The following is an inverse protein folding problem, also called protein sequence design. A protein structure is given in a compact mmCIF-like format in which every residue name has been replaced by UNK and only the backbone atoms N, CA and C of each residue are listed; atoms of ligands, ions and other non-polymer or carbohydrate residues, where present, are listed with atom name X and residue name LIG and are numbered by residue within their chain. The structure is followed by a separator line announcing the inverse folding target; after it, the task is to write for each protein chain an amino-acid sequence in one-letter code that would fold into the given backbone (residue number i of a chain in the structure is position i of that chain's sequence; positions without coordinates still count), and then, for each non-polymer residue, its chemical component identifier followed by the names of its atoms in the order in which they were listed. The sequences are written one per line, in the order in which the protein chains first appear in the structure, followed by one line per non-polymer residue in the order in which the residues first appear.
data_IF_306189971739
#
_entry.id   IF_306189971739
#
_cell.length_a   1.000
_cell.length_b   1.000
_cell.length_c   1.000
_cell.angle_alpha   90.00
_cell.angle_beta   90.00
_cell.angle_gamma   90.00
#
_symmetry.space_group_name_H-M   'P 1'
#
loop_
_entity.id
_entity.type
_entity.pdbx_description
1 polymer ?
#
# COMPACT_ATOMS: atom_id res chain seq x y z
N UNK A 1 43.42 11.19 -6.28
CA UNK A 1 42.03 11.13 -5.54
C UNK A 1 40.98 11.12 -5.78
N UNK A 2 39.85 10.67 -6.95
CA UNK A 2 38.70 11.28 -6.91
C UNK A 2 37.90 11.86 -5.81
N UNK A 3 37.73 12.93 -5.49
CA UNK A 3 36.89 12.99 -4.55
C UNK A 3 35.38 12.48 -4.83
N UNK A 4 34.95 12.32 -3.18
CA UNK A 4 34.08 11.61 -2.84
C UNK A 4 32.87 12.17 -4.07
N UNK A 5 31.51 11.78 -4.68
CA UNK A 5 30.51 12.50 -5.03
C UNK A 5 29.81 13.26 -4.04
N UNK A 6 29.30 14.17 -3.96
CA UNK A 6 28.67 14.82 -3.33
C UNK A 6 26.95 14.10 -3.11
N UNK A 7 26.46 14.60 -2.06
CA UNK A 7 24.87 13.95 -1.95
C UNK A 7 24.21 14.13 -3.00
N UNK A 8 23.97 15.24 -3.39
CA UNK A 8 23.76 15.89 -4.95
C UNK A 8 23.91 15.52 -6.32
N UNK A 9 25.07 15.73 -6.44
CA UNK A 9 25.51 14.96 -7.42
C UNK A 9 25.57 13.82 -7.79
N UNK A 10 24.98 12.67 -6.34
CA UNK A 10 25.42 11.27 -6.40
C UNK A 10 23.64 11.10 -6.62
N UNK A 11 23.17 12.08 -6.68
CA UNK A 11 21.28 11.94 -6.66
C UNK A 11 21.01 13.08 -8.16
N UNK A 12 21.70 13.72 -8.33
CA UNK A 12 21.53 13.37 -9.78
C UNK A 12 22.15 12.59 -10.88
N UNK A 13 22.58 12.28 -10.92
CA UNK A 13 23.45 10.91 -11.39
C UNK A 13 22.35 9.76 -11.68
N UNK A 14 22.05 9.58 -10.31
CA UNK A 14 20.81 8.59 -10.00
C UNK A 14 19.83 8.40 -10.97
N UNK A 15 19.05 9.89 -11.19
CA UNK A 15 17.84 10.64 -11.60
C UNK A 15 18.18 10.87 -13.22
N UNK A 16 19.34 10.94 -13.67
CA UNK A 16 19.67 11.06 -15.22
C UNK A 16 19.96 9.58 -15.87
N UNK A 17 20.23 8.31 -14.83
CA UNK A 17 20.41 7.28 -15.47
C UNK A 17 18.81 6.56 -15.14
N UNK A 18 17.92 6.80 -14.37
CA UNK A 18 16.86 6.78 -13.97
C UNK A 18 15.72 6.95 -15.51
N UNK A 19 16.08 8.01 -15.56
CA UNK A 19 15.27 8.77 -17.24
C UNK A 19 15.95 8.12 -18.06
N UNK A 20 16.85 7.73 -18.83
CA UNK A 20 17.67 6.88 -19.62
C UNK A 20 17.18 5.75 -19.53
N UNK A 21 16.99 5.09 -18.61
CA UNK A 21 16.50 3.71 -18.27
C UNK A 21 14.85 3.67 -18.50
N UNK A 22 13.87 4.68 -18.03
CA UNK A 22 12.52 4.83 -18.37
C UNK A 22 12.02 4.59 -19.56
N UNK A 23 12.65 5.77 -20.58
CA UNK A 23 12.96 5.33 -22.37
C UNK A 23 13.21 4.00 -22.58
N UNK A 24 13.69 2.95 -22.00
CA UNK A 24 14.28 2.01 -22.51
C UNK A 24 12.87 1.08 -22.40
N UNK A 25 12.51 1.38 -20.70
CA UNK A 25 11.61 0.21 -20.19
C UNK A 25 10.16 0.40 -20.85
N UNK A 26 9.69 1.43 -21.04
CA UNK A 26 8.37 1.43 -21.85
C UNK A 26 8.44 1.32 -23.08
N UNK A 27 9.49 1.10 -23.62
CA UNK A 27 9.26 0.14 -24.96
C UNK A 27 9.47 -1.31 -25.23
N UNK A 28 9.82 -1.36 -23.69
CA UNK A 28 9.99 -3.05 -23.17
C UNK A 28 8.72 -3.71 -23.81
N UNK A 29 9.24 -5.23 -24.36
CA UNK A 29 8.13 -6.08 -24.89
C UNK A 29 7.36 -6.67 -23.38
N UNK A 30 5.95 -6.95 -23.41
CA UNK A 30 6.04 -7.83 -22.58
C UNK A 30 6.14 -9.35 -22.27
N UNK A 31 6.74 -9.65 -23.28
CA UNK A 31 7.51 -10.94 -22.95
C UNK A 31 9.15 -10.25 -22.01
N UNK A 32 9.42 -9.75 -22.94
CA UNK A 32 10.79 -9.26 -21.60
C UNK A 32 10.77 -8.81 -20.60
N UNK A 33 9.51 -8.35 -19.61
CA UNK A 33 9.23 -7.90 -19.12
C UNK A 33 9.03 -9.00 -18.13
N UNK A 34 7.88 -9.98 -18.65
CA UNK A 34 7.79 -11.25 -17.77
C UNK A 34 9.12 -12.15 -17.91
N UNK A 35 9.90 -12.61 -19.03
CA UNK A 35 10.91 -12.80 -18.67
C UNK A 35 12.06 -12.51 -17.50
N UNK A 36 12.05 -10.90 -17.06
CA UNK A 36 12.87 -10.49 -16.14
C UNK A 36 12.67 -10.91 -14.44
N UNK A 37 11.17 -11.16 -14.58
CA UNK A 37 10.41 -11.60 -13.82
C UNK A 37 10.28 -13.08 -13.25
N UNK A 38 10.63 -14.10 -14.27
CA UNK A 38 10.37 -15.34 -13.62
C UNK A 38 11.99 -15.26 -13.35
N UNK A 39 13.47 -14.74 -14.10
CA UNK A 39 14.68 -14.52 -13.79
C UNK A 39 14.67 -14.32 -12.48
N UNK A 40 13.94 -13.17 -11.86
CA UNK A 40 13.98 -12.65 -10.39
C UNK A 40 13.63 -13.54 -9.82
N UNK A 41 12.73 -14.55 -9.48
CA UNK A 41 12.18 -15.43 -8.98
C UNK A 41 13.03 -16.83 -8.54
N UNK A 42 13.58 -17.27 -9.66
CA UNK A 42 14.36 -17.88 -9.70
C UNK A 42 16.03 -17.70 -8.48
N UNK A 43 16.56 -16.24 -9.26
CA UNK A 43 17.37 -15.49 -8.26
C UNK A 43 17.24 -15.87 -7.34
N UNK A 44 16.08 -15.30 -6.63
CA UNK A 44 15.75 -15.41 -5.20
C UNK A 44 15.99 -16.41 -4.07
N UNK A 45 15.23 -17.47 -4.97
CA UNK A 45 15.26 -19.11 -4.42
C UNK A 45 16.65 -19.45 -4.55
N UNK A 46 17.58 -19.38 -5.80
CA UNK A 46 18.90 -19.72 -5.38
C UNK A 46 19.65 -19.21 -5.10
N UNK A 47 19.82 -17.79 -4.61
CA UNK A 47 20.63 -16.85 -3.52
C UNK A 47 19.93 -16.56 -2.34
N UNK A 48 18.96 -17.34 -1.86
CA UNK A 48 18.27 -17.37 -0.66
C UNK A 48 19.26 -17.33 0.71
N UNK A 49 20.11 -18.38 0.15
CA UNK A 49 21.06 -18.87 1.41
C UNK A 49 22.00 -17.25 2.33
N UNK A 50 22.34 -17.16 0.72
CA UNK A 50 23.62 -15.78 0.30
C UNK A 50 22.68 -14.47 1.13
N UNK A 51 21.66 -14.02 0.87
CA UNK A 51 20.94 -13.44 1.21
C UNK A 51 20.04 -13.07 2.83
N UNK A 52 20.21 -14.17 3.20
CA UNK A 52 19.68 -14.31 4.53
C UNK A 52 21.66 -13.99 5.50
N UNK A 53 22.11 -14.19 5.00
CA UNK A 53 24.30 -13.68 5.16
C UNK A 53 23.71 -12.18 5.43
N UNK A 54 23.83 -11.61 4.10
CA UNK A 54 23.66 -10.17 4.74
C UNK A 54 22.61 -9.69 5.16
N UNK A 55 21.08 -10.21 5.29
CA UNK A 55 20.27 -9.91 5.98
C UNK A 55 20.71 -10.05 7.61
N UNK A 56 20.91 -11.26 8.25
CA UNK A 56 22.10 -11.30 9.38
C UNK A 56 23.08 -10.21 10.44
N UNK A 57 23.63 -9.45 9.16
CA UNK A 57 24.70 -8.42 8.99
C UNK A 57 23.41 -7.23 9.55
N UNK A 58 22.42 -6.80 9.15
CA UNK A 58 21.54 -5.83 9.18
C UNK A 58 20.62 -6.07 10.53
N UNK A 59 20.18 -7.53 10.91
CA UNK A 59 19.73 -7.90 12.03
C UNK A 59 20.72 -7.44 13.74
N UNK A 60 22.06 -8.16 13.14
CA UNK A 60 23.01 -7.90 14.14
C UNK A 60 23.20 -6.24 14.70
N UNK A 61 22.99 -5.47 13.68
CA UNK A 61 23.29 -3.97 13.44
C UNK A 61 22.12 -3.21 14.41
N UNK A 62 20.67 -3.62 13.61
CA UNK A 62 19.40 -3.36 14.12
C UNK A 62 19.07 -4.08 16.16
N UNK A 63 19.74 -5.16 16.17
CA UNK A 63 19.94 -5.75 17.92
C UNK A 63 20.88 -4.73 18.49
N UNK A 64 22.31 -4.49 18.31
CA UNK A 64 23.06 -3.45 18.87
C UNK A 64 22.11 -2.24 18.91
N UNK A 65 21.62 -1.82 17.93
CA UNK A 65 21.28 -0.77 17.74
C UNK A 65 20.19 0.04 18.96
N UNK A 66 19.78 -1.21 19.74
CA UNK A 66 18.35 -1.03 19.93
C UNK A 66 16.97 -1.22 19.78
N UNK A 67 16.62 -1.58 18.22
CA UNK A 67 15.95 -1.21 17.44
C UNK A 67 14.37 -2.22 18.38
N UNK A 68 13.31 -1.71 18.34
CA UNK A 68 12.55 -2.22 18.79
C UNK A 68 12.25 -3.48 17.77
N UNK A 69 12.14 -4.67 18.96
CA UNK A 69 11.40 -6.48 18.54
C UNK A 69 10.14 -5.86 17.56
N UNK A 70 9.34 -5.11 17.28
CA UNK A 70 8.83 -5.23 16.18
C UNK A 70 9.40 -4.74 14.59
N UNK A 71 10.15 -4.04 14.82
CA UNK A 71 10.96 -3.49 14.06
C UNK A 71 12.24 -4.47 13.25
N UNK A 72 12.48 -4.82 14.74
CA UNK A 72 13.49 -5.94 14.27
C UNK A 72 13.09 -7.39 13.19
N UNK A 73 11.77 -8.09 13.90
CA UNK A 73 11.20 -8.96 12.91
C UNK A 73 10.80 -7.86 11.95
N UNK A 74 10.05 -7.24 11.33
CA UNK A 74 10.23 -6.75 10.18
C UNK A 74 11.42 -6.75 9.19
N UNK A 75 12.04 -6.85 9.80
CA UNK A 75 14.03 -6.81 8.94
C UNK A 75 13.89 -7.63 8.10
N UNK A 76 13.20 -9.22 8.26
CA UNK A 76 13.57 -9.89 8.98
C UNK A 76 13.62 -10.81 7.32
N UNK A 77 14.38 -11.33 6.77
CA UNK A 77 14.43 -12.39 5.08
C UNK A 77 14.62 -13.79 5.32
N UNK A 78 13.09 -14.06 6.40
CA UNK A 78 13.40 -15.49 6.25
C UNK A 78 13.19 -16.30 4.57
N UNK A 79 13.01 -17.70 4.51
CA UNK A 79 12.89 -18.49 3.19
C UNK A 79 11.78 -18.13 2.85
N UNK A 80 10.43 -18.44 3.71
CA UNK A 80 9.26 -18.08 3.51
C UNK A 80 8.59 -16.49 2.75
N UNK A 81 9.43 -15.51 3.36
CA UNK A 81 9.85 -14.45 2.76
C UNK A 81 9.87 -13.90 1.79
N UNK A 82 10.96 -14.31 1.29
CA UNK A 82 12.05 -14.93 -0.02
C UNK A 82 11.48 -15.61 -1.00
N UNK A 83 10.45 -16.80 -0.50
CA UNK A 83 9.33 -17.38 -1.95
C UNK A 83 8.25 -16.36 -1.55
N UNK A 84 7.84 -15.66 -0.79
CA UNK A 84 7.00 -14.70 -1.55
C UNK A 84 6.85 -13.96 -2.51
N UNK A 85 8.26 -13.22 -2.15
CA UNK A 85 8.46 -12.31 -3.39
C UNK A 85 8.69 -13.12 -4.36
N UNK A 86 9.61 -14.41 -4.46
CA UNK A 86 9.32 -14.88 -5.90
C UNK A 86 7.84 -14.97 -6.43
N UNK A 87 7.25 -15.63 -5.87
CA UNK A 87 5.76 -16.49 -6.24
C UNK A 87 5.10 -14.96 -6.66
N UNK A 88 4.97 -13.63 -5.55
CA UNK A 88 4.71 -12.21 -6.51
C UNK A 88 4.96 -12.06 -7.84
N UNK A 89 6.69 -12.16 -7.59
CA UNK A 89 7.32 -11.85 -9.27
C UNK A 89 6.56 -12.93 -10.65
N UNK A 90 6.40 -14.36 -10.02
CA UNK A 90 5.70 -15.03 -11.09
C UNK A 90 4.47 -14.98 -11.24
N UNK A 91 3.73 -14.36 -10.55
CA UNK A 91 2.08 -13.86 -10.59
C UNK A 91 2.05 -12.53 -11.79
N UNK A 92 3.03 -11.52 -11.30
CA UNK A 92 2.95 -10.55 -12.17
C UNK A 92 3.62 -10.96 -13.28
N UNK A 93 4.54 -11.66 -13.75
CA UNK A 93 4.73 -12.08 -14.57
C UNK A 93 3.55 -12.90 -15.67
N UNK A 94 2.79 -13.72 -15.03
CA UNK A 94 1.30 -14.61 -15.81
C UNK A 94 0.37 -13.06 -15.94
N UNK A 95 0.31 -11.85 -15.54
CA UNK A 95 -0.85 -11.57 -15.69
C UNK A 95 -0.69 -10.52 -17.18
N UNK A 96 -1.48 -10.05 -17.22
CA UNK A 96 -1.82 -9.44 -18.91
C UNK A 96 -0.92 -7.96 -18.81
N UNK A 97 -0.18 -7.82 -19.68
CA UNK A 97 0.30 -6.25 -20.14
C UNK A 97 -0.46 -5.13 -20.47
N UNK A 98 -0.62 -4.66 -19.80
CA UNK A 98 -1.85 -3.39 -20.07
C UNK A 98 -1.06 -2.25 -20.73
N UNK A 99 0.35 -2.09 -20.53
CA UNK A 99 0.82 -0.71 -21.38
C UNK A 99 1.00 -1.63 -22.80
N UNK A 100 0.27 0.42 -23.13
CA UNK A 100 0.07 0.32 -24.73
C UNK A 100 -1.13 -0.05 -24.83
N UNK A 101 -2.43 -0.03 -24.01
CA UNK A 101 -3.73 -0.47 -24.24
C UNK A 101 -4.45 0.54 -24.67
N UNK A 102 -5.49 0.73 -25.54
CA UNK A 102 -6.18 1.67 -25.73
C UNK A 102 -7.12 1.27 -25.95
N UNK A 103 -8.40 2.57 -24.97
CA UNK A 103 -9.57 2.33 -24.38
C UNK A 103 -10.32 3.69 -25.10
N UNK A 104 -11.63 3.29 -24.92
CA UNK A 104 -12.39 4.41 -25.48
C UNK A 104 -12.21 5.52 -27.04
N UNK A 105 -11.73 4.51 -27.78
CA UNK A 105 -11.49 4.92 -29.42
C UNK A 105 -12.78 5.34 -30.04
N UNK A 106 -13.22 6.65 -30.18
CA UNK A 106 -14.17 6.79 -31.00
C UNK A 106 -14.00 7.67 -32.10
N UNK A 107 -14.80 7.64 -32.92
CA UNK A 107 -15.11 9.04 -34.20
C UNK A 107 -15.61 10.38 -33.83
N UNK A 108 -14.77 11.78 -34.14
CA UNK A 108 -15.43 12.72 -33.59
C UNK A 108 -16.22 13.29 -35.09
N UNK A 109 -17.10 14.16 -34.97
CA UNK A 109 -17.62 14.70 -36.12
C UNK A 109 -16.49 15.61 -37.21
N UNK A 110 -15.57 15.61 -36.95
CA UNK A 110 -14.04 15.71 -37.27
C UNK A 110 -13.43 14.90 -38.35
N UNK A 111 -14.01 13.93 -38.34
CA UNK A 111 -13.42 12.45 -38.93
C UNK A 111 -12.28 11.99 -38.20
N UNK A 112 -12.03 12.76 -37.14
CA UNK A 112 -10.49 11.79 -36.28
C UNK A 112 -11.04 10.89 -35.69
N UNK A 113 -10.18 9.98 -35.44
CA UNK A 113 -10.75 8.74 -34.07
C UNK A 113 -9.46 9.32 -33.38
N UNK A 114 -10.53 9.30 -31.79
CA UNK A 114 -9.66 9.81 -29.99
C UNK A 114 -9.85 8.72 -29.93
N UNK A 115 -8.60 8.17 -28.96
CA UNK A 115 -8.69 6.97 -27.68
C UNK A 115 -7.65 7.80 -26.51
N UNK A 116 -7.90 7.28 -25.08
CA UNK A 116 -6.59 7.02 -24.93
C UNK A 116 -6.19 5.68 -24.63
N UNK A 117 -4.68 6.14 -24.91
CA UNK A 117 -3.42 5.15 -24.45
C UNK A 117 -2.60 5.20 -23.03
N UNK A 118 -2.78 3.67 -22.38
CA UNK A 118 -1.83 3.45 -21.02
C UNK A 118 -0.69 3.38 -21.09
N UNK A 119 0.01 4.19 -20.78
CA UNK A 119 1.50 4.62 -20.77
C UNK A 119 2.30 4.41 -19.09
N UNK A 120 3.69 4.05 -18.93
CA UNK A 120 4.26 4.23 -17.85
C UNK A 120 4.11 5.38 -17.50
N UNK A 121 4.12 5.86 -16.01
CA UNK A 121 4.51 7.08 -15.18
C UNK A 121 6.00 8.01 -15.81
N UNK A 122 6.92 6.93 -15.63
CA UNK A 122 8.13 7.03 -16.09
C UNK A 122 9.02 6.53 -14.82
N UNK A 123 9.78 7.43 -13.66
CA UNK A 123 10.14 7.35 -12.95
C UNK A 123 9.77 7.66 -11.45
N UNK A 124 9.63 6.54 -10.69
CA UNK A 124 9.19 6.70 -9.33
C UNK A 124 10.41 6.73 -8.16
N UNK A 125 10.21 7.06 -7.25
CA UNK A 125 11.01 7.20 -6.16
C UNK A 125 10.37 6.33 -4.91
N UNK A 126 10.76 5.19 -4.54
CA UNK A 126 10.58 4.96 -3.57
C UNK A 126 11.30 4.76 -1.93
N UNK A 127 10.22 5.41 -0.65
CA UNK A 127 11.56 5.58 0.23
C UNK A 127 10.34 4.60 1.11
N UNK A 128 11.63 3.94 2.07
CA UNK A 128 10.96 2.74 2.78
C UNK A 128 11.70 2.45 3.92
N UNK A 129 10.92 1.99 5.29
CA UNK A 129 11.55 1.39 6.25
C UNK A 129 11.53 0.47 7.23
N UNK A 130 12.97 -0.53 7.23
CA UNK A 130 12.38 -1.75 7.91
C UNK A 130 12.21 -2.70 7.35
N UNK A 131 11.71 -2.56 5.93
CA UNK A 131 11.07 -3.86 4.93
C UNK A 131 11.81 -4.08 3.76
N UNK A 132 13.26 -5.00 3.94
CA UNK A 132 14.24 -5.23 2.76
C UNK A 132 12.85 -5.75 1.53
N UNK A 133 11.76 -6.63 1.38
CA UNK A 133 11.24 -7.06 0.48
C UNK A 133 10.77 -6.43 -0.01
N UNK A 134 10.58 -5.11 0.54
CA UNK A 134 10.03 -3.82 -0.68
C UNK A 134 10.71 -3.66 -2.10
N UNK A 135 12.11 -3.93 -1.63
CA UNK A 135 13.41 -4.13 -2.90
C UNK A 135 12.52 -4.13 -4.08
N UNK A 136 11.90 -5.40 -3.17
CA UNK A 136 11.71 -6.79 -4.72
C UNK A 136 9.98 -5.91 -5.23
N UNK A 137 9.21 -6.06 -4.40
CA UNK A 137 7.73 -5.68 -4.51
C UNK A 137 7.80 -4.41 -4.95
N UNK A 138 8.49 -2.99 -5.04
CA UNK A 138 8.83 -1.88 -6.20
C UNK A 138 9.67 -2.35 -7.12
N UNK A 139 10.87 -2.86 -7.32
CA UNK A 139 11.23 -3.21 -8.46
C UNK A 139 10.22 -4.24 -9.59
N UNK A 140 9.82 -4.73 -8.78
CA UNK A 140 8.62 -6.30 -9.77
C UNK A 140 7.47 -5.45 -10.39
N UNK A 141 7.39 -4.51 -9.43
CA UNK A 141 6.25 -3.41 -10.18
C UNK A 141 6.67 -2.41 -11.04
N UNK A 142 7.72 -1.64 -11.23
CA UNK A 142 8.72 -1.15 -11.66
C UNK A 142 8.57 -1.94 -13.06
N UNK A 143 9.11 -3.12 -13.03
CA UNK A 143 9.10 -3.70 -14.42
C UNK A 143 8.19 -4.36 -15.18
N UNK A 144 6.84 -4.49 -14.56
CA UNK A 144 5.77 -4.83 -14.88
C UNK A 144 4.78 -4.00 -15.41
N UNK A 145 5.14 -2.63 -14.84
CA UNK A 145 4.48 -1.27 -15.37
C UNK A 145 4.91 -0.70 -16.17
N UNK A 146 6.33 -1.22 -17.00
CA UNK A 146 7.35 -0.54 -17.63
C UNK A 146 7.99 0.64 -16.84
N UNK A 147 8.10 1.34 -16.00
CA UNK A 147 8.54 2.26 -15.47
C UNK A 147 9.87 1.86 -14.52
N UNK A 148 10.70 2.96 -14.88
CA UNK A 148 11.96 2.84 -13.65
C UNK A 148 12.21 3.01 -12.44
N UNK A 149 13.09 3.01 -11.18
CA UNK A 149 12.59 3.48 -10.11
C UNK A 149 13.76 3.48 -9.48
N UNK A 150 13.77 4.88 -8.10
CA UNK A 150 14.84 5.26 -7.40
C UNK A 150 14.40 4.54 -6.02
N UNK A 151 15.13 3.37 -5.59
CA UNK A 151 14.73 2.85 -3.83
C UNK A 151 15.64 3.69 -3.04
N UNK A 152 15.06 4.39 -1.74
CA UNK A 152 16.04 4.41 -0.40
C UNK A 152 15.01 4.26 0.32
N UNK A 153 15.90 2.42 0.68
CA UNK A 153 15.79 1.96 1.99
C UNK A 153 16.01 2.48 3.16
N UNK A 154 15.14 2.27 4.27
CA UNK A 154 16.08 2.64 5.49
C UNK A 154 17.53 2.45 6.01
N UNK A 155 18.79 2.92 6.57
CA UNK A 155 19.65 2.15 7.21
C UNK A 155 19.81 1.33 7.71
N UNK A 156 18.71 0.81 8.58
CA UNK A 156 19.08 -0.76 9.00
C UNK A 156 18.96 -1.40 8.25
N UNK A 157 18.60 -1.65 6.82
CA UNK A 157 18.58 -2.75 6.13
C UNK A 157 19.28 -2.60 4.53
N UNK A 158 20.81 -1.75 4.69
CA UNK A 158 21.21 -1.36 3.87
C UNK A 158 22.21 -2.42 3.01
N UNK A 159 22.35 -3.83 3.72
CA UNK A 159 22.81 -4.80 3.35
C UNK A 159 22.24 -5.90 2.56
N UNK A 160 21.22 -5.65 3.11
CA UNK A 160 19.93 -6.60 2.59
C UNK A 160 19.67 -6.28 1.10
N UNK A 161 19.10 -4.73 0.95
CA UNK A 161 18.68 -4.24 0.23
C UNK A 161 19.75 -4.11 -0.95
N UNK A 162 20.72 -4.10 -1.10
CA UNK A 162 22.32 -3.90 -1.79
C UNK A 162 22.16 -5.13 -2.37
N UNK A 163 21.88 -6.33 -1.73
CA UNK A 163 21.94 -7.62 -2.04
C UNK A 163 20.67 -7.81 -2.99
N UNK A 164 20.09 -7.38 -2.77
CA UNK A 164 18.18 -7.35 -3.00
C UNK A 164 18.39 -6.67 -4.58
N UNK A 165 18.71 -5.46 -4.84
CA UNK A 165 18.78 -4.54 -5.78
C UNK A 165 19.98 -5.74 -7.04
N UNK A 166 21.04 -6.01 -6.48
CA UNK A 166 22.29 -6.43 -7.67
C UNK A 166 21.49 -8.07 -8.00
N UNK A 167 20.48 -8.69 -7.72
CA UNK A 167 19.67 -9.70 -7.87
C UNK A 167 19.10 -8.81 -9.28
N UNK A 168 18.38 -7.60 -8.79
CA UNK A 168 17.34 -7.53 -9.62
C UNK A 168 17.98 -6.96 -11.04
N UNK A 169 19.49 -6.21 -11.00
CA UNK A 169 19.94 -5.68 -11.86
C UNK A 169 20.64 -7.19 -12.77
N UNK A 170 20.60 -7.61 -11.99
CA UNK A 170 20.91 -9.34 -13.14
C UNK A 170 19.82 -9.96 -13.78
N UNK A 171 18.68 -9.91 -13.27
CA UNK A 171 17.38 -10.49 -14.09
C UNK A 171 16.87 -9.34 -15.19
N UNK A 172 16.93 -8.42 -15.23
CA UNK A 172 16.85 -6.84 -16.13
C UNK A 172 18.30 -7.51 -17.09
N UNK A 173 19.69 -7.51 -16.92
CA UNK A 173 20.13 -7.84 -17.95
C UNK A 173 19.89 -9.25 -18.54
N UNK A 174 19.69 -10.03 -17.88
CA UNK A 174 19.42 -11.91 -18.06
C UNK A 174 18.53 -11.05 -19.11
N UNK A 175 17.42 -10.61 -19.00
CA UNK A 175 16.25 -10.24 -19.85
C UNK A 175 16.37 -9.41 -20.87
N UNK A 176 17.43 -8.69 -21.44
CA UNK A 176 17.85 -7.67 -22.38
C UNK A 176 17.65 -6.42 -21.90
N UNK A 177 16.97 -5.75 -20.43
CA UNK A 177 16.43 -4.26 -20.25
C UNK A 177 17.40 -4.20 -19.82
N UNK A 178 17.11 -2.73 -19.43
CA UNK A 178 18.23 -1.76 -18.79
C UNK A 178 18.34 -1.61 -17.54
N UNK A 179 19.62 -2.00 -17.08
CA UNK A 179 19.84 -2.93 -15.41
C UNK A 179 19.76 -1.10 -15.04
N UNK A 180 19.83 0.03 -14.81
CA UNK A 180 19.24 1.36 -14.28
C UNK A 180 18.23 1.77 -14.18
N UNK A 181 17.20 0.48 -14.69
CA UNK A 181 15.74 0.66 -14.53
C UNK A 181 15.61 0.44 -12.95
N UNK A 182 16.55 0.15 -12.40
CA UNK A 182 15.95 -0.22 -10.59
C UNK A 182 17.22 0.34 -10.09
N UNK A 183 17.02 1.33 -9.51
CA UNK A 183 18.56 1.65 -8.68
C UNK A 183 18.25 1.69 -7.29
N UNK A 184 19.72 1.04 -6.55
CA UNK A 184 19.45 1.39 -4.74
C UNK A 184 20.09 2.84 -4.70
N UNK A 185 19.04 3.30 -3.60
CA UNK A 185 20.16 5.06 -3.46
C UNK A 185 21.05 4.31 -2.46
N UNK A 186 23.06 4.64 -2.66
CA UNK A 186 23.65 3.66 -1.96
C UNK A 186 24.14 4.20 -0.64
N UNK A 187 23.92 5.08 -0.10
CA UNK A 187 23.97 5.84 1.10
C UNK A 187 23.00 5.84 2.41
N UNK A 188 23.04 6.02 3.58
CA UNK A 188 22.21 5.94 4.48
C UNK A 188 22.04 7.59 4.93
N UNK A 189 22.62 8.48 4.12
CA UNK A 189 22.74 9.66 4.56
C UNK A 189 21.09 10.18 4.27
N UNK A 190 20.45 10.72 5.20
CA UNK A 190 19.23 11.22 5.16
C UNK A 190 18.86 12.59 3.92
N UNK A 191 20.63 13.37 3.71
CA UNK A 191 19.86 13.92 2.89
C UNK A 191 19.77 13.50 1.16
N UNK A 192 19.97 12.31 1.20
CA UNK A 192 19.64 11.78 0.02
C UNK A 192 17.76 11.69 -0.32
N UNK A 193 17.23 11.65 0.69
CA UNK A 193 16.01 11.74 0.94
C UNK A 193 15.15 13.42 0.74
N UNK A 194 16.14 13.78 1.05
CA UNK A 194 15.60 15.28 0.57
C UNK A 194 15.71 15.51 -1.13
N UNK A 195 16.93 14.94 -1.39
CA UNK A 195 17.32 15.22 -3.03
C UNK A 195 16.15 14.74 -3.26
N UNK A 196 15.58 13.19 -3.52
CA UNK A 196 15.03 12.36 -3.84
C UNK A 196 13.40 13.00 -4.12
N UNK A 197 13.14 13.66 -2.81
CA UNK A 197 11.79 14.23 -2.94
C UNK A 197 11.39 15.85 -3.66
N UNK A 198 13.14 16.57 -4.35
CA UNK A 198 12.52 17.84 -4.94
C UNK A 198 13.44 17.81 -5.95
N UNK A 199 13.53 16.97 -7.15
CA UNK A 199 14.35 16.64 -7.95
C UNK A 199 12.41 16.15 -8.91
N UNK A 200 12.22 17.13 -9.57
CA UNK A 200 10.69 16.63 -10.50
C UNK A 200 11.56 16.73 -11.76
N UNK A 201 12.61 17.02 -12.13
CA UNK A 201 13.13 16.46 -13.17
C UNK A 201 13.72 15.10 -13.47
N UNK A 202 13.68 14.65 -12.90
CA UNK A 202 14.25 13.33 -12.80
C UNK A 202 13.10 12.39 -12.28
N UNK A 203 12.41 12.64 -11.15
CA UNK A 203 11.21 11.68 -10.46
C UNK A 203 9.96 12.54 -11.24
N UNK A 204 9.00 11.31 -11.28
CA UNK A 204 7.81 11.77 -11.86
C UNK A 204 6.40 12.05 -10.49
N UNK A 205 7.20 10.83 -9.30
CA UNK A 205 6.10 10.36 -8.37
C UNK A 205 7.21 10.20 -7.31
N UNK A 206 6.82 10.06 -5.89
CA UNK A 206 7.19 9.57 -4.86
C UNK A 206 6.40 8.78 -3.44
N UNK A 207 6.72 7.73 -3.74
CA UNK A 207 5.84 6.36 -2.86
C UNK A 207 6.46 6.78 -1.27
N UNK A 208 6.50 6.84 -0.30
CA UNK A 208 6.37 6.51 1.22
C UNK A 208 5.84 5.53 1.42
N UNK A 209 6.88 4.68 2.04
CA UNK A 209 6.68 3.50 3.18
C UNK A 209 7.23 3.24 4.31
N UNK A 210 6.52 4.38 5.13
CA UNK A 210 7.45 4.62 6.51
C UNK A 210 6.24 4.82 7.63
N UNK A 211 6.76 5.07 9.07
CA UNK A 211 5.91 6.00 9.98
C UNK A 211 5.25 7.15 9.68
N UNK A 212 4.47 7.67 10.59
CA UNK A 212 3.25 8.81 10.13
C UNK A 212 4.24 10.38 9.65
N UNK A 213 5.33 10.54 10.79
CA UNK A 213 6.32 11.23 10.70
C UNK A 213 7.29 11.24 9.34
N UNK A 214 7.38 10.46 8.77
CA UNK A 214 8.57 10.10 7.63
C UNK A 214 7.07 10.93 6.61
N UNK A 215 6.03 10.19 6.42
CA UNK A 215 5.36 10.54 5.67
C UNK A 215 4.55 12.22 5.65
N UNK A 216 4.73 12.35 6.85
CA UNK A 216 4.09 14.21 6.68
C UNK A 216 5.05 14.93 6.64
N UNK A 217 6.37 14.75 7.12
CA UNK A 217 7.49 15.17 5.93
C UNK A 217 7.56 15.31 4.75
N UNK A 218 7.70 14.31 4.05
CA UNK A 218 7.97 14.38 2.75
C UNK A 218 6.40 14.98 2.15
N UNK A 219 5.59 14.73 2.93
CA UNK A 219 4.38 15.12 2.22
C UNK A 219 4.28 16.35 2.07
N UNK A 220 5.36 17.56 3.39
CA UNK A 220 5.05 19.28 3.16
C UNK A 220 6.74 19.75 2.62
N UNK A 221 7.11 18.89 2.38
CA UNK A 221 8.82 18.96 1.62
C UNK A 221 8.83 18.94 -0.21
N UNK A 222 8.18 17.48 -0.15
CA UNK A 222 8.02 17.49 -1.88
C UNK A 222 7.67 18.21 -2.87
N UNK A 223 8.62 18.49 -3.80
CA UNK A 223 8.13 18.90 -4.96
C UNK A 223 7.78 17.87 -6.06
N UNK A 224 7.78 16.57 -6.10
CA UNK A 224 7.34 15.59 -6.95
C UNK A 224 6.06 15.10 -6.57
N UNK A 225 4.83 15.07 -7.22
CA UNK A 225 3.72 14.27 -6.70
C UNK A 225 4.09 13.11 -5.94
N UNK A 226 3.16 12.76 -4.84
CA UNK A 226 3.64 11.98 -3.62
C UNK A 226 2.06 10.79 -3.59
N UNK A 227 2.19 9.72 -3.54
CA UNK A 227 1.35 8.44 -3.19
C UNK A 227 1.35 8.09 -1.71
N UNK A 228 0.42 8.35 -0.92
CA UNK A 228 0.63 8.23 0.43
C UNK A 228 -0.94 7.62 1.07
N UNK A 229 -0.89 7.13 1.90
CA UNK A 229 -1.51 7.51 3.29
C UNK A 229 -0.88 7.49 4.64
N UNK A 230 -1.77 9.22 5.41
CA UNK A 230 -1.00 8.74 6.95
C UNK A 230 -1.22 7.50 7.72
N UNK A 231 -2.21 7.11 7.90
CA UNK A 231 -2.86 5.99 8.95
C UNK A 231 -4.05 5.28 8.33
N UNK A 232 -4.06 4.38 9.36
CA UNK A 232 -5.52 3.06 8.40
C UNK A 232 -6.47 3.35 9.78
N UNK A 233 -6.69 4.61 10.50
CA UNK A 233 -8.17 3.91 11.24
C UNK A 233 -9.53 3.77 10.19
N UNK A 234 -9.33 2.24 10.09
CA UNK A 234 -10.62 1.88 9.73
C UNK A 234 -11.87 1.74 10.44
N UNK A 235 -13.18 1.41 9.79
CA UNK A 235 -14.39 1.47 10.37
C UNK A 235 -15.01 0.05 10.36
N UNK A 236 -15.80 -0.72 10.86
CA UNK A 236 -16.38 -1.22 10.79
C UNK A 236 -17.95 -1.22 11.58
N UNK A 237 -19.05 -0.98 10.66
CA UNK A 237 -20.41 -0.57 11.27
C UNK A 237 -21.78 -1.57 10.59
N UNK A 238 -21.74 -2.12 12.13
CA UNK A 238 -22.64 -3.36 12.11
C UNK A 238 -23.98 -2.83 12.19
N UNK A 239 -24.76 -2.80 10.61
CA UNK A 239 -26.14 -2.12 10.66
C UNK A 239 -27.04 -2.96 11.35
N UNK A 240 -28.75 -2.30 11.23
CA UNK A 240 -30.41 -2.88 11.50
C UNK A 240 -30.73 -2.63 10.48
N UNK A 241 -31.12 -3.58 9.51
CA UNK A 241 -31.55 -5.26 10.34
C UNK A 241 -29.99 -6.05 9.63
N UNK A 242 -29.53 -7.05 10.39
CA UNK A 242 -28.15 -7.24 9.78
C UNK A 242 -28.15 -8.70 10.64
N UNK A 243 -27.47 -9.86 9.64
CA UNK A 243 -26.63 -11.21 10.09
C UNK A 243 -25.92 -10.91 11.30
N UNK A 244 -26.06 -11.27 12.82
CA UNK A 244 -25.18 -11.19 13.75
C UNK A 244 -24.45 -12.29 13.48
N UNK A 245 -24.80 -13.20 12.96
CA UNK A 245 -23.51 -14.64 12.96
C UNK A 245 -22.21 -14.26 12.10
N UNK A 246 -22.77 -13.93 10.56
CA UNK A 246 -21.80 -12.73 9.91
C UNK A 246 -21.52 -11.92 10.30
N UNK A 247 -22.12 -11.32 11.05
CA UNK A 247 -21.06 -9.62 11.55
C UNK A 247 -20.18 -10.41 12.63
N UNK A 248 -20.46 -11.17 13.60
CA UNK A 248 -19.36 -11.78 14.55
C UNK A 248 -18.33 -11.91 13.70
N UNK A 249 -18.46 -13.12 13.07
CA UNK A 249 -17.26 -13.53 12.43
C UNK A 249 -16.31 -12.53 11.38
N UNK A 250 -17.06 -11.95 11.31
CA UNK A 250 -16.31 -10.47 10.20
C UNK A 250 -15.78 -9.55 11.09
N UNK A 251 -16.13 -9.08 11.73
CA UNK A 251 -15.49 -8.53 13.03
C UNK A 251 -14.62 -8.97 13.67
N UNK A 252 -14.49 -10.15 14.18
CA UNK A 252 -13.79 -10.67 14.71
C UNK A 252 -12.54 -10.79 13.89
N UNK A 253 -12.58 -11.94 13.03
CA UNK A 253 -11.68 -11.09 12.12
C UNK A 253 -10.83 -9.87 11.06
N UNK A 254 -11.76 -8.99 11.31
CA UNK A 254 -11.52 -7.68 10.77
C UNK A 254 -10.16 -7.05 11.92
N UNK A 255 -10.75 -6.90 13.24
CA UNK A 255 -9.76 -7.13 14.08
C UNK A 255 -8.47 -7.66 14.86
N UNK A 256 -8.92 -9.14 14.68
CA UNK A 256 -8.05 -9.71 15.77
C UNK A 256 -7.40 -11.14 14.31
N UNK A 257 -7.81 -11.36 13.27
CA UNK A 257 -6.63 -11.75 12.07
C UNK A 257 -5.21 -11.29 12.80
N UNK A 258 -4.72 -9.75 12.42
CA UNK A 258 -3.66 -9.33 12.57
C UNK A 258 -3.90 -8.16 12.87
N UNK A 259 -3.26 -7.14 14.15
CA UNK A 259 -3.44 -6.34 14.66
C UNK A 259 -2.79 -4.83 13.43
N UNK A 260 -1.41 -5.26 13.43
CA UNK A 260 -0.60 -4.07 12.59
C UNK A 260 -0.92 -3.94 11.78
N UNK A 261 -1.34 -4.32 10.51
CA UNK A 261 -1.98 -4.02 9.51
C UNK A 261 -2.93 -2.73 9.16
N UNK A 262 -2.56 -1.48 8.41
CA UNK A 262 -3.31 -0.38 8.30
C UNK A 262 -4.64 -0.80 7.84
N UNK A 263 -5.25 -1.77 7.12
CA UNK A 263 -6.72 -2.51 6.68
C UNK A 263 -7.37 -3.01 8.35
N UNK A 264 -6.45 -3.24 9.25
CA UNK A 264 -7.16 -3.89 10.37
C UNK A 264 -8.41 -2.76 11.07
N UNK A 265 -9.61 -3.57 11.24
CA UNK A 265 -10.65 -2.59 12.19
C UNK A 265 -10.30 -1.76 13.19
N UNK A 266 -10.28 -0.56 13.34
CA UNK A 266 -9.54 0.07 14.33
C UNK A 266 -10.88 0.75 15.28
N UNK A 267 -11.63 1.02 14.50
CA UNK A 267 -13.29 1.28 15.27
C UNK A 267 -14.46 0.67 14.95
N UNK A 268 -15.50 0.08 16.13
CA UNK A 268 -16.48 -0.50 15.51
C UNK A 268 -17.71 0.04 15.67
N UNK A 269 -18.56 0.63 15.11
CA UNK A 269 -19.75 0.94 15.06
C UNK A 269 -20.56 0.75 14.95
N UNK A 270 -22.03 0.11 15.57
CA UNK A 270 -23.74 -0.46 16.06
C UNK A 270 -24.50 -0.21 16.04
N UNK A 271 -25.34 -0.55 15.32
CA UNK A 271 -26.60 0.45 15.36
C UNK A 271 -26.97 0.31 16.25
N UNK A 272 -28.39 1.08 16.95
CA UNK A 272 -28.86 1.28 18.44
C UNK A 272 -29.39 -0.46 18.32
N UNK A 273 -30.26 -0.36 17.86
CA UNK A 273 -31.42 -1.41 17.28
C UNK A 273 -30.66 -2.76 18.07
N UNK A 274 -29.47 -3.34 17.29
CA UNK A 274 -29.01 -4.73 17.34
C UNK A 274 -27.62 -4.70 18.29
N UNK A 275 -27.59 -3.69 18.93
CA UNK A 275 -26.18 -3.19 19.68
C UNK A 275 -26.32 -4.34 21.41
N UNK A 276 -27.64 -4.40 21.88
CA UNK A 276 -27.43 -5.07 22.96
C UNK A 276 -27.48 -6.53 23.14
N UNK A 277 -27.64 -7.53 21.54
CA UNK A 277 -27.60 -8.48 20.93
C UNK A 277 -26.58 -8.65 20.64
N UNK A 278 -25.84 -7.81 19.97
CA UNK A 278 -24.52 -8.29 19.00
C UNK A 278 -23.46 -7.77 20.08
N UNK A 279 -23.35 -6.93 20.55
CA UNK A 279 -22.05 -5.98 21.59
C UNK A 279 -21.52 -7.23 22.88
N UNK A 280 -22.54 -7.87 23.34
CA UNK A 280 -22.28 -8.84 24.63
C UNK A 280 -21.64 -10.00 23.76
N UNK A 281 -21.62 -10.34 22.49
CA UNK A 281 -20.93 -11.76 21.88
C UNK A 281 -20.10 -11.07 21.31
N UNK A 282 -19.46 -10.07 20.54
CA UNK A 282 -18.36 -9.46 20.31
C UNK A 282 -17.21 -9.33 21.08
N UNK A 283 -18.22 -8.67 22.28
CA UNK A 283 -17.54 -8.26 23.77
C UNK A 283 -16.80 -9.65 24.17
N UNK A 284 -17.48 -10.75 24.23
CA UNK A 284 -16.60 -11.74 24.78
C UNK A 284 -15.72 -12.77 24.05
N UNK A 285 -15.88 -12.12 22.59
CA UNK A 285 -14.36 -12.48 21.95
C UNK A 285 -13.52 -11.79 21.62
N UNK A 286 -13.75 -10.18 22.29
CA UNK A 286 -12.40 -9.92 22.19
C UNK A 286 -11.62 -9.62 23.73
N UNK A 287 -12.67 -10.44 24.77
CA UNK A 287 -12.44 -10.44 25.93
C UNK A 287 -10.82 -11.82 26.08
N UNK A 288 -11.57 -12.45 25.17
CA UNK A 288 -10.75 -14.30 25.11
C UNK A 288 -9.56 -13.46 24.72
N UNK A 289 -9.44 -13.13 23.41
CA UNK A 289 -8.29 -12.47 22.86
C UNK A 289 -7.26 -11.39 23.49
N UNK A 290 -7.96 -11.10 24.35
CA UNK A 290 -7.09 -9.75 25.35
C UNK A 290 -7.30 -8.77 24.58
N UNK A 291 -8.19 -8.42 23.54
CA UNK A 291 -8.33 -7.18 23.65
C UNK A 291 -9.23 -5.87 24.38
N UNK A 292 -8.41 -4.71 24.44
CA UNK A 292 -9.16 -3.66 25.22
C UNK A 292 -9.79 -3.21 24.42
N UNK A 293 -11.26 -2.75 25.01
CA UNK A 293 -11.92 -2.13 24.41
C UNK A 293 -12.54 -0.17 24.82
N UNK A 294 -12.57 0.36 24.24
CA UNK A 294 -12.29 2.16 24.33
C UNK A 294 -14.07 2.56 24.06
N UNK A 295 -14.87 2.27 24.58
CA UNK A 295 -16.23 2.38 24.69
C UNK A 295 -17.00 3.32 24.69
N UNK A 296 -17.89 4.14 23.75
CA UNK A 296 -18.94 5.10 24.47
C UNK A 296 -20.10 4.60 25.91
N UNK A 297 -20.56 5.44 26.73
CA UNK A 297 -21.01 5.00 27.59
C UNK A 297 -22.27 3.76 27.87
N UNK A 298 -22.89 4.04 26.38
CA UNK A 298 -24.01 3.38 26.37
C UNK A 298 -23.58 1.79 25.48
N UNK A 299 -22.41 1.28 24.79
CA UNK A 299 -21.40 0.20 24.70
C UNK A 299 -21.08 -0.38 25.76
N UNK A 300 -20.23 0.89 26.46
CA UNK A 300 -19.60 -0.01 27.61
C UNK A 300 -20.72 -0.19 29.11
N UNK A 301 -21.76 0.12 29.01
CA UNK A 301 -22.85 -0.70 29.54
C UNK A 301 -23.56 -2.26 29.23
N UNK A 302 -23.00 -1.79 27.95
CA UNK A 302 -24.07 -3.34 27.29
C UNK A 302 -23.29 -4.51 27.25
N UNK A 303 -20.93 -3.81 27.80
CA UNK A 303 -20.17 -4.84 27.57
C UNK A 303 -19.96 -5.12 29.12
N UNK A 304 -20.60 -4.83 30.43
CA UNK A 304 -20.42 -4.99 31.91
C UNK A 304 -20.43 -6.21 32.44
N UNK A 305 -21.34 -6.72 31.08
CA UNK A 305 -21.65 -8.58 31.56
C UNK A 305 -20.68 -9.30 31.25
N UNK A 306 -19.81 -8.78 30.29
CA UNK A 306 -18.40 -9.77 29.51
C UNK A 306 -17.65 -10.21 30.30
N UNK A 307 -17.32 -11.39 30.42
CA UNK A 307 -16.54 -12.15 31.77
C UNK A 307 -14.76 -11.68 31.17
N UNK A 308 -13.85 -11.04 31.52
CA UNK A 308 -12.39 -10.84 31.19
C UNK A 308 -12.41 -9.56 30.22
N UNK A 309 -13.82 -9.06 30.27
CA UNK A 309 -13.63 -7.71 29.14
C UNK A 309 -12.39 -6.36 29.52
N UNK A 310 -11.41 -6.39 29.18
CA UNK A 310 -10.94 -5.04 29.74
C UNK A 310 -11.55 -3.38 28.75
N UNK A 311 -12.64 -2.93 29.95
CA UNK A 311 -13.37 -1.93 28.95
C UNK A 311 -13.08 -0.78 29.62
N UNK A 312 -12.40 1.01 29.04
CA UNK A 312 -12.41 1.80 29.38
C UNK A 312 -13.01 3.10 28.70
N UNK A 313 -13.46 4.18 29.30
CA UNK A 313 -14.40 5.35 28.61
C UNK A 313 -13.20 5.46 27.72
N UNK A 314 -14.07 5.72 26.22
CA UNK A 314 -13.27 6.28 24.75
C UNK A 314 -13.49 7.71 25.11
N UNK A 315 -12.38 8.23 24.77
CA UNK A 315 -12.39 9.70 24.62
C UNK A 315 -11.87 10.52 22.97
N UNK A 316 -12.06 11.85 22.75
CA UNK A 316 -12.80 11.83 21.60
C UNK A 316 -11.38 11.36 20.50
N UNK A 317 -10.34 11.78 21.05
CA UNK A 317 -9.04 11.36 20.23
C UNK A 317 -8.80 10.03 20.14
N UNK A 318 -9.42 8.44 20.80
CA UNK A 318 -10.45 7.45 20.35
C UNK A 318 -10.82 7.08 19.17
N UNK A 319 -11.21 8.03 18.42
CA UNK A 319 -12.09 7.66 17.54
C UNK A 319 -11.31 8.04 15.85
N UNK A 320 -9.97 8.79 16.33
CA UNK A 320 -9.47 9.29 15.13
C UNK A 320 -8.13 8.32 15.47
N UNK A 321 -8.19 7.10 16.51
CA UNK A 321 -6.85 6.81 16.40
C UNK A 321 -6.15 5.27 15.97
N UNK A 322 -5.45 5.14 15.03
CA UNK A 322 -4.76 4.45 14.66
C UNK A 322 -4.44 3.25 15.51
N UNK A 323 -4.74 2.19 16.53
CA UNK A 323 -3.92 1.76 17.73
C UNK A 323 -2.89 0.71 16.82
N UNK A 324 -2.86 0.11 16.14
CA UNK A 324 -2.12 -1.14 15.60
C UNK A 324 -1.66 -2.08 16.56
N UNK A 325 -2.72 -2.50 17.39
CA UNK A 325 -2.13 -3.47 18.69
C UNK A 325 -3.97 -3.91 19.15
N UNK A 326 -3.96 -4.74 20.22
CA UNK A 326 -4.98 -5.11 20.44
C UNK A 326 -5.84 -4.23 21.22
N UNK A 327 -6.56 -3.43 20.64
CA UNK A 327 -7.25 -2.27 20.66
C UNK A 327 -8.29 -1.88 19.95
N UNK A 328 -9.42 -1.44 20.45
CA UNK A 328 -10.22 -1.04 19.64
C UNK A 328 -11.25 -0.31 20.40
N UNK A 329 -11.93 0.93 19.63
CA UNK A 329 -12.71 2.05 19.71
C UNK A 329 -14.18 1.40 19.16
N UNK A 330 -15.14 1.38 19.87
CA UNK A 330 -16.66 1.08 20.37
C UNK A 330 -17.51 2.22 20.78
N UNK A 331 -18.51 2.21 19.57
CA UNK A 331 -19.87 3.39 19.61
C UNK A 331 -21.13 2.81 18.90
N UNK A 332 -22.07 2.91 19.96
CA UNK A 332 -23.46 2.89 19.50
C UNK A 332 -23.68 3.78 18.54
N UNK A 333 -24.55 3.96 17.49
CA UNK A 333 -24.88 4.73 16.52
C UNK A 333 -26.66 4.41 15.95
N UNK A 334 -26.83 6.05 15.81
CA UNK A 334 -28.87 5.66 15.97
C UNK A 334 -29.21 5.33 14.83
N UNK A 335 -28.40 4.93 14.02
CA UNK A 335 -28.33 4.04 12.16
C UNK A 335 -27.13 4.32 11.00
N UNK A 336 -27.92 4.68 10.08
CA UNK A 336 -27.32 4.49 9.10
C UNK A 336 -26.30 5.61 8.94
N UNK A 337 -27.14 6.74 8.89
CA UNK A 337 -26.70 8.57 9.21
C UNK A 337 -25.83 8.66 9.96
N UNK A 338 -26.13 8.39 10.72
CA UNK A 338 -24.87 8.79 12.07
C UNK A 338 -23.91 7.95 12.37
N UNK A 339 -23.63 6.64 10.98
CA UNK A 339 -22.59 6.01 11.28
C UNK A 339 -21.79 6.67 10.03
N UNK A 340 -22.53 6.93 9.25
CA UNK A 340 -21.74 7.55 7.85
C UNK A 340 -21.05 9.14 7.95
N UNK A 341 -21.78 9.59 8.88
CA UNK A 341 -21.32 10.82 9.56
C UNK A 341 -20.07 11.05 10.52
N UNK A 342 -20.16 9.92 11.32
CA UNK A 342 -18.56 9.93 12.40
C UNK A 342 -17.61 8.95 11.23
N UNK A 343 -17.83 7.92 10.08
CA UNK A 343 -16.91 7.68 9.32
C UNK A 343 -16.54 8.28 8.87
N UNK A 344 -17.34 9.52 8.03
CA UNK A 344 -16.56 10.56 7.11
C UNK A 344 -15.93 11.56 7.73
N UNK A 345 -16.07 11.92 9.40
CA UNK A 345 -15.11 12.76 10.34
C UNK A 345 -14.04 12.52 10.50
N UNK A 346 -14.16 10.65 11.32
CA UNK A 346 -13.10 10.46 11.83
C UNK A 346 -11.99 9.66 11.42
N UNK A 347 -12.73 8.89 10.16
CA UNK A 347 -11.63 7.98 9.57
C UNK A 347 -10.63 8.57 8.74
N UNK A 348 -9.35 7.64 8.62
CA UNK A 348 -8.24 8.20 7.71
C UNK A 348 -8.96 8.00 6.32
N UNK A 349 -10.42 7.73 6.05
CA UNK A 349 -10.41 7.38 4.56
C UNK A 349 -9.48 6.38 4.30
N UNK A 350 -8.94 5.36 4.70
CA UNK A 350 -8.55 4.00 4.16
C UNK A 350 -9.40 3.26 3.62
N UNK A 351 -9.94 2.48 4.87
CA UNK A 351 -11.22 1.53 4.30
C UNK A 351 -12.00 1.53 5.48
N UNK A 352 -13.19 1.01 4.50
CA UNK A 352 -14.77 1.66 5.60
C UNK A 352 -15.46 0.63 5.27
N UNK A 353 -15.83 -0.36 6.25
CA UNK A 353 -17.25 -1.59 5.91
C UNK A 353 -18.56 -1.40 6.83
N UNK A 354 -19.28 -1.87 6.09
CA UNK A 354 -20.91 -1.86 6.61
C UNK A 354 -21.36 -3.82 6.29
N UNK A 355 -21.81 -3.90 7.22
CA UNK A 355 -22.36 -5.67 7.75
C UNK A 355 -23.81 -5.06 7.66
N UNK A 356 -24.57 -5.38 6.75
CA UNK A 356 -26.08 -4.99 6.52
C UNK A 356 -26.76 -6.08 5.65
N UNK A 357 -28.19 -6.43 5.83
CA UNK A 357 -28.73 -7.44 4.97
C UNK A 357 -29.64 -6.16 4.11
N UNK A 358 -29.78 -4.90 4.32
CA UNK A 358 -30.58 -3.89 3.73
C UNK A 358 -29.72 -3.20 2.83
N UNK A 359 -30.08 -3.65 1.10
CA UNK A 359 -29.73 -3.32 0.23
C UNK A 359 -29.49 -1.77 0.29
N UNK A 360 -30.60 -1.02 0.45
CA UNK A 360 -31.21 0.47 0.40
C UNK A 360 -29.48 1.16 1.01
N UNK A 361 -29.15 0.59 2.48
CA UNK A 361 -28.33 0.88 3.22
C UNK A 361 -26.86 0.66 2.62
N UNK A 362 -26.59 -0.64 2.01
CA UNK A 362 -25.09 -0.82 1.57
C UNK A 362 -24.85 0.23 0.21
N UNK A 363 -26.23 0.57 -0.57
CA UNK A 363 -25.90 1.76 -1.78
C UNK A 363 -25.76 2.83 -1.09
N UNK A 364 -26.23 2.95 -0.53
CA UNK A 364 -25.99 4.72 0.27
C UNK A 364 -24.65 4.63 1.04
N UNK A 365 -24.31 3.69 1.80
CA UNK A 365 -22.69 3.56 2.40
C UNK A 365 -21.81 3.31 1.50
N UNK A 366 -21.91 3.02 -0.01
CA UNK A 366 -21.28 2.90 -1.12
C UNK A 366 -20.47 4.00 -1.24
N UNK A 367 -22.10 5.33 -1.80
CA UNK A 367 -22.08 6.12 -2.18
C UNK A 367 -21.38 7.38 -1.40
N UNK A 368 -21.88 7.02 0.28
CA UNK A 368 -21.79 8.42 0.70
C UNK A 368 -20.48 8.35 2.12
N UNK A 369 -19.97 7.18 1.79
CA UNK A 369 -18.58 6.95 2.84
C UNK A 369 -17.63 7.48 1.80
N UNK A 370 -16.52 8.54 2.15
CA UNK A 370 -15.78 9.00 1.34
C UNK A 370 -14.14 8.11 1.65
N UNK A 371 -13.99 6.85 1.61
CA UNK A 371 -13.02 5.95 1.82
C UNK A 371 -12.56 5.55 0.27
N UNK A 372 -11.24 4.84 0.53
CA UNK A 372 -10.34 4.43 -0.33
C UNK A 372 -11.12 3.26 -0.98
N UNK A 373 -11.43 2.35 0.02
CA UNK A 373 -12.16 1.06 0.02
C UNK A 373 -13.30 0.86 0.81
N UNK A 374 -14.20 1.12 0.09
CA UNK A 374 -15.88 0.70 0.79
C UNK A 374 -15.97 -0.88 0.55
N UNK A 375 -15.90 -1.30 1.47
CA UNK A 375 -16.83 -3.24 1.79
C UNK A 375 -18.41 -3.27 2.58
N UNK A 376 -19.01 -4.01 1.41
CA UNK A 376 -20.31 -4.74 2.18
C UNK A 376 -19.87 -5.96 2.45
N UNK A 377 -20.46 -6.44 4.08
CA UNK A 377 -20.65 -7.91 4.54
C UNK A 377 -19.20 -8.61 4.01
N UNK A 378 -17.92 -8.19 3.94
CA UNK A 378 -16.65 -8.75 4.33
C UNK A 378 -15.99 -7.92 5.15
N UNK A 379 -14.79 -8.44 5.39
CA UNK A 379 -13.80 -7.56 6.45
C UNK A 379 -12.85 -7.49 5.99
N UNK A 380 -12.55 -5.92 6.71
CA UNK A 380 -11.83 -4.93 6.15
C UNK A 380 -10.08 -4.96 5.77
N UNK A 381 -9.76 -6.18 6.17
CA UNK A 381 -8.47 -7.25 5.81
C UNK A 381 -8.31 -7.33 4.71
N UNK A 382 -9.42 -8.15 3.60
CA UNK A 382 -9.07 -7.70 2.12
C UNK A 382 -8.97 -6.32 1.33
N UNK A 383 -8.67 -5.53 1.93
CA UNK A 383 -8.53 -4.38 1.49
C UNK A 383 -6.86 -4.22 0.99
N UNK A 384 -6.40 -5.04 0.27
CA UNK A 384 -4.64 -5.67 -0.07
C UNK A 384 -5.37 -5.79 -1.37
N UNK A 385 -3.85 -6.13 -1.90
CA UNK A 385 -3.36 -6.07 -3.75
C UNK A 385 -3.34 -7.54 -4.25
N UNK A 386 -2.83 -8.35 -3.16
CA UNK A 386 -3.63 -9.56 -3.65
C UNK A 386 -4.81 -9.96 -4.22
N UNK A 387 -5.61 -9.86 -2.64
CA UNK A 387 -6.80 -9.68 -2.84
C UNK A 387 -8.02 -9.00 -3.79
N UNK A 388 -7.42 -8.12 -4.10
CA UNK A 388 -8.11 -7.44 -5.28
C UNK A 388 -7.66 -7.61 -6.66
N UNK A 389 -6.79 -8.79 -6.43
CA UNK A 389 -6.21 -9.04 -7.81
C UNK A 389 -5.35 -8.66 -8.69
N UNK A 390 -4.43 -7.24 -7.85
CA UNK A 390 -3.96 -6.62 -8.45
C UNK A 390 -2.59 -7.41 -8.70
N UNK A 391 -1.59 -8.30 -7.76
CA UNK A 391 -0.94 -9.17 -8.38
C UNK A 391 -0.12 -8.44 -7.04
N UNK A 392 0.21 -7.61 -7.00
CA UNK A 392 0.92 -7.16 -5.86
C UNK A 392 0.97 -5.42 -5.63
N UNK A 393 1.12 -4.95 -4.88
CA UNK A 393 1.02 -3.68 -4.31
C UNK A 393 1.72 -2.78 -3.55
N UNK A 394 2.18 -1.46 -4.33
CA UNK A 394 3.79 -0.38 -3.91
C UNK A 394 3.27 0.19 -2.30
N UNK A 395 1.99 0.31 -2.50
CA UNK A 395 1.29 0.91 -1.23
C UNK A 395 -0.22 1.26 -1.31
N UNK A 396 -1.17 1.73 -0.16
CA UNK A 396 -2.11 1.77 -0.35
C UNK A 396 -1.90 3.90 -0.54
N UNK A 397 -3.58 4.45 -1.02
CA UNK A 397 -3.17 6.11 -1.27
C UNK A 397 -4.94 6.21 -0.66
N UNK A 398 -4.46 7.50 -0.24
CA UNK A 398 -5.88 8.15 0.35
C UNK A 398 -6.13 9.26 -0.57
N UNK A 399 -5.04 9.23 -1.27
CA UNK A 399 -5.70 11.16 -1.81
C UNK A 399 -6.39 10.33 -3.25
N UNK A 400 -7.28 11.39 -3.44
CA UNK A 400 -8.26 11.41 -4.55
C UNK A 400 -7.79 11.41 -6.18
N UNK A 401 -6.21 12.14 -6.12
CA UNK A 401 -6.27 12.33 -7.55
C UNK A 401 -4.44 11.59 -7.75
N UNK A 402 -5.66 11.18 -9.05
CA UNK A 402 -4.32 9.87 -9.98
C UNK A 402 -4.68 8.37 -9.32
N UNK A 403 -4.26 8.07 -8.11
CA UNK A 403 -4.66 6.06 -7.84
C UNK A 403 -5.17 6.58 -6.27
N UNK A 404 -6.20 5.80 -5.80
CA UNK A 404 -6.66 5.55 -4.96
C UNK A 404 -6.94 4.33 -4.18
N UNK A 405 -7.13 3.88 -2.84
CA UNK A 405 -6.99 2.59 -2.65
C UNK A 405 -5.22 1.90 -3.04
N UNK A 406 -5.42 0.65 -2.94
CA UNK A 406 -4.60 -0.56 -3.20
C UNK A 406 -3.80 0.10 -4.89
N UNK A 407 -2.19 0.44 -4.32
CA UNK A 407 -1.51 0.93 -5.83
C UNK A 407 -0.87 -0.16 -6.38
N UNK A 408 -1.39 -1.01 -7.37
CA UNK A 408 -1.16 -1.93 -8.03
C UNK A 408 -0.08 -1.74 -9.61
N UNK A 409 -0.05 -1.73 -10.27
CA UNK A 409 0.39 -1.95 -11.73
C UNK A 409 -0.34 -0.70 -12.58
N UNK A 410 -1.50 -1.17 -12.54
CA UNK A 410 -2.93 0.19 -12.99
C UNK A 410 -2.33 1.45 -12.08
N UNK A 411 -2.07 1.59 -11.14
CA UNK A 411 -1.74 3.61 -10.36
C UNK A 411 -0.24 3.59 -10.53
N UNK A 412 0.48 2.79 -11.21
CA UNK A 412 2.15 2.97 -11.83
C UNK A 412 2.26 3.36 -13.24
N UNK A 413 1.00 3.57 -13.26
CA UNK A 413 0.51 4.23 -15.58
C UNK A 413 -0.12 5.53 -15.52
N UNK A 414 -0.33 5.83 -16.35
CA UNK A 414 -1.11 7.00 -16.63
C UNK A 414 -1.54 7.03 -17.84
N UNK A 415 -2.58 7.71 -18.19
CA UNK A 415 -3.49 7.83 -19.76
C UNK A 415 -3.11 9.08 -20.57
N UNK A 416 -2.81 8.42 -21.79
CA UNK A 416 -1.97 9.65 -22.80
C UNK A 416 -3.27 9.74 -24.07
N UNK A 417 -3.72 10.94 -24.96
CA UNK A 417 -4.43 10.97 -25.57
C UNK A 417 -4.00 10.04 -27.17
N UNK A 418 -4.09 9.75 -27.82
CA UNK A 418 -3.92 9.05 -29.20
C UNK A 418 -5.20 9.44 -29.82
N UNK A 419 -4.43 10.07 -31.64
CA UNK A 419 -5.36 10.99 -32.11
C UNK A 419 -4.82 10.70 -33.57
N UNK A 420 -6.01 9.29 -34.25
CA UNK A 420 -5.71 8.95 -35.75
C UNK A 420 -6.43 9.61 -36.68
N UNK A 421 -5.94 10.65 -37.81
CA UNK A 421 -6.65 10.93 -38.72
C UNK A 421 -5.97 10.14 -39.70
N UNK A 422 -6.87 11.26 -41.19
CA UNK A 422 -6.71 10.87 -42.34
C UNK A 422 -5.62 11.89 -43.00
N UNK A 423 -5.89 13.04 -42.50
CA UNK A 423 -4.98 14.35 -43.15
C UNK A 423 -6.08 15.66 -42.70
N UNK A 424 -7.13 15.25 -41.77
CA UNK A 424 -8.10 16.48 -41.00
C UNK A 424 -7.81 17.79 -40.69
N UNK A 425 -7.86 18.44 -41.37
CA UNK A 425 -7.48 19.94 -40.45
C UNK A 425 -8.79 20.56 -39.98
N UNK A 426 -8.48 21.57 -38.86
CA UNK A 426 -9.51 22.20 -38.25
C UNK A 426 -9.87 23.37 -38.65
N UNK A 427 -11.26 23.81 -38.50
CA UNK A 427 -11.56 24.66 -39.66
C UNK A 427 -11.60 25.82 -38.52
#
# INVERSE_FOLDING_TARGET
MNAAATIPELMRTLGLQARCAAAGMARATAAQKAQALRVLARLLREHTAALQTDNAKDLSRAQAAGLAAPMVDRLKLSPQTLETCAVGCEQLASMPDIIGSISGMSQQPSGIRVGQMRVPIGVFGMIYESRPNVTIEAASLAIKSGNACILRGGSEAIDSNKALAALVQQALAEAGLPTDAVQLVPTTDRAAVGELITMPAYVDVVIPRGGKGLIERISQDAKVPVIKHLDGNCHTYVDDPCDLDMALTVVDNAKTQKYSPCNATESLLVARGVAAAFLPRIGQVFADKGVEMRCCSEAKALLQGVKGAVLKDATEQDWFEEYLAPIISIKVVDGLDAAIAHINHYSSHHTDAILTLNHVHSQRFMREVDSASVIVNASTRFADGFEYGLGAEIGISTDKFHARGPVGIEGLTSLKYVVLGAGEVRG
#
